data_IF_444715093372
#
_entry.id   IF_444715093372
#
_cell.length_a   1.000
_cell.length_b   1.000
_cell.length_c   1.000
_cell.angle_alpha   90.00
_cell.angle_beta   90.00
_cell.angle_gamma   90.00
#
_symmetry.space_group_name_H-M   'P 1'
#
loop_
_entity.id
_entity.type
_entity.pdbx_description
1 polymer ?
#
# COMPACT_ATOMS: atom_id res chain seq x y z
N UNK A 1 -3.37 5.86 -3.43
CA UNK A 1 -3.78 6.44 -4.44
C UNK A 1 -2.61 6.54 -5.34
N UNK A 2 -3.30 6.70 -6.49
CA UNK A 2 -2.41 7.32 -7.75
C UNK A 2 -2.27 8.86 -7.77
N UNK A 3 -1.23 9.57 -8.74
CA UNK A 3 -1.53 10.70 -9.22
C UNK A 3 -0.67 10.88 -10.21
N UNK A 4 -0.98 11.66 -11.66
CA UNK A 4 -0.62 11.83 -12.62
C UNK A 4 0.77 12.66 -12.52
N UNK A 5 2.01 12.57 -12.88
CA UNK A 5 3.36 13.03 -12.79
C UNK A 5 3.58 14.11 -13.45
N UNK A 6 2.46 14.32 -14.67
CA UNK A 6 2.69 15.60 -15.85
C UNK A 6 1.61 16.24 -14.94
N UNK A 7 1.89 17.89 -15.38
CA UNK A 7 0.84 18.51 -15.30
C UNK A 7 -0.02 18.85 -16.52
N UNK A 8 -1.21 19.21 -16.57
CA UNK A 8 -2.00 19.18 -17.47
C UNK A 8 -2.73 20.48 -17.60
N UNK A 9 -2.13 21.15 -18.77
CA UNK A 9 -3.31 22.70 -18.63
C UNK A 9 -4.57 23.03 -19.08
N UNK A 10 -5.27 21.52 -19.43
CA UNK A 10 -6.25 21.81 -19.17
C UNK A 10 -7.49 20.31 -18.89
N UNK A 11 -8.51 20.39 -17.82
CA UNK A 11 -8.64 19.14 -18.32
C UNK A 11 -9.19 18.36 -19.18
N UNK A 12 -9.14 18.35 -20.40
CA UNK A 12 -9.84 17.90 -21.54
C UNK A 12 -8.10 17.44 -22.15
N UNK A 13 -7.25 17.98 -21.62
CA UNK A 13 -5.93 16.70 -21.78
C UNK A 13 -5.60 16.24 -20.93
N UNK A 14 -5.57 16.08 -19.53
CA UNK A 14 -6.03 14.96 -18.19
C UNK A 14 -6.52 14.03 -19.00
N UNK A 15 -8.40 14.10 -19.10
CA UNK A 15 -9.17 13.31 -19.72
C UNK A 15 -8.46 12.18 -20.94
N UNK A 16 -7.56 12.67 -22.01
CA UNK A 16 -7.10 11.87 -23.02
C UNK A 16 -6.31 11.63 -22.62
N UNK A 17 -4.99 11.83 -21.30
CA UNK A 17 -3.75 11.31 -21.42
C UNK A 17 -4.08 10.28 -20.20
N UNK A 18 -5.40 10.64 -19.24
CA UNK A 18 -6.17 8.75 -18.20
C UNK A 18 -7.18 8.27 -19.65
N UNK A 19 -7.33 8.76 -20.25
CA UNK A 19 -8.32 7.59 -21.65
C UNK A 19 -6.89 6.55 -22.04
N UNK A 20 -5.89 7.00 -22.47
CA UNK A 20 -4.78 6.62 -23.04
C UNK A 20 -4.27 5.49 -21.97
N UNK A 21 -3.90 6.02 -20.95
CA UNK A 21 -3.41 5.29 -19.35
C UNK A 21 -4.49 4.13 -19.17
N UNK A 22 -5.25 4.19 -19.19
CA UNK A 22 -6.42 3.27 -19.15
C UNK A 22 -6.60 2.29 -20.51
N UNK A 23 -6.38 2.92 -21.97
CA UNK A 23 -6.16 1.73 -22.83
C UNK A 23 -5.31 0.76 -23.03
N UNK A 24 -3.82 1.23 -22.00
CA UNK A 24 -2.86 0.53 -21.91
C UNK A 24 -2.94 0.07 -20.65
N UNK A 25 -3.58 -0.43 -19.97
CA UNK A 25 -3.49 -0.83 -18.48
C UNK A 25 -3.05 -1.90 -18.46
N UNK A 26 -3.27 -3.13 -19.07
CA UNK A 26 -3.07 -4.47 -18.62
C UNK A 26 -1.23 -4.61 -19.67
N UNK A 27 -0.78 -3.38 -20.14
CA UNK A 27 0.31 -3.63 -20.35
C UNK A 27 1.53 -2.88 -19.59
N UNK A 28 0.65 -2.09 -18.39
CA UNK A 28 1.68 -0.97 -17.78
C UNK A 28 2.37 -1.94 -16.52
N UNK A 29 3.43 -1.44 -16.50
CA UNK A 29 4.78 -2.15 -15.60
C UNK A 29 5.20 -0.63 -14.31
N UNK A 30 5.53 -1.33 -13.46
CA UNK A 30 5.78 -0.04 -12.51
C UNK A 30 7.13 -0.18 -11.96
N UNK A 31 8.17 1.26 -12.38
CA UNK A 31 9.58 1.21 -11.62
C UNK A 31 8.81 1.30 -9.79
N UNK A 32 9.39 0.22 -9.22
CA UNK A 32 9.21 0.36 -7.92
C UNK A 32 10.88 0.96 -7.26
N UNK A 33 10.83 2.20 -6.31
CA UNK A 33 11.66 2.90 -5.80
C UNK A 33 11.89 3.07 -4.64
N UNK A 34 13.18 3.20 -4.09
CA UNK A 34 13.27 3.77 -2.24
C UNK A 34 13.60 4.56 -2.32
N UNK A 35 12.78 5.77 -1.58
CA UNK A 35 12.67 6.82 -1.91
C UNK A 35 13.96 7.86 -1.14
N UNK A 36 14.81 8.32 -2.00
CA UNK A 36 16.58 9.03 -1.69
C UNK A 36 16.71 9.39 -0.35
N UNK A 37 15.51 10.03 0.21
CA UNK A 37 15.75 11.04 1.24
C UNK A 37 14.65 10.77 2.64
N UNK A 38 13.61 9.62 2.20
CA UNK A 38 12.53 9.12 3.38
C UNK A 38 12.42 7.66 3.40
N UNK A 39 11.75 7.36 4.47
CA UNK A 39 11.48 6.13 4.19
C UNK A 39 10.16 5.46 3.80
N UNK A 40 10.90 4.70 2.93
CA UNK A 40 9.73 4.16 2.07
C UNK A 40 9.92 3.84 0.47
N UNK A 41 8.71 2.78 0.11
CA UNK A 41 8.65 2.76 -1.70
C UNK A 41 7.74 3.62 -2.27
N UNK A 42 7.74 3.92 -3.27
CA UNK A 42 7.40 4.34 -4.62
C UNK A 42 7.06 3.73 -5.57
N UNK A 43 5.89 3.13 -6.76
CA UNK A 43 5.90 3.13 -7.84
C UNK A 43 5.90 3.93 -8.65
N UNK A 44 5.72 3.72 -9.55
CA UNK A 44 6.13 4.96 -10.80
C UNK A 44 6.01 4.17 -11.96
N UNK A 45 5.07 4.46 -12.71
CA UNK A 45 4.59 4.33 -14.33
C UNK A 45 5.70 5.13 -14.91
N UNK A 46 6.61 4.38 -16.03
CA UNK A 46 7.32 5.27 -17.04
C UNK A 46 6.71 5.34 -17.96
N UNK A 47 6.77 6.74 -18.58
CA UNK A 47 6.37 7.06 -20.20
C UNK A 47 7.63 6.61 -21.06
N UNK A 48 7.67 6.42 -22.83
CA UNK A 48 8.52 6.84 -23.26
C UNK A 48 9.03 8.05 -23.94
N UNK A 49 7.99 8.35 -23.16
CA UNK A 49 8.94 10.22 -23.40
C UNK A 49 9.50 11.14 -22.40
N UNK A 50 9.60 10.25 -21.36
CA UNK A 50 10.89 10.92 -20.44
C UNK A 50 9.74 11.29 -19.19
N UNK A 51 8.41 11.62 -18.95
CA UNK A 51 7.77 12.14 -18.06
C UNK A 51 7.25 11.22 -17.73
N UNK A 52 7.27 10.34 -15.96
CA UNK A 52 6.21 9.25 -15.87
C UNK A 52 4.73 9.56 -16.15
N UNK A 53 3.69 8.62 -16.38
CA UNK A 53 2.23 8.81 -17.00
C UNK A 53 1.67 8.85 -15.17
N UNK A 54 1.91 8.31 -14.25
CA UNK A 54 1.11 7.83 -13.20
C UNK A 54 2.42 7.25 -11.61
N UNK A 55 1.89 7.84 -10.54
CA UNK A 55 2.83 7.63 -9.38
C UNK A 55 2.15 7.52 -8.34
N UNK A 56 2.39 6.43 -7.13
CA UNK A 56 1.51 6.48 -5.93
C UNK A 56 2.14 8.13 -5.56
N UNK A 57 0.99 8.66 -4.84
CA UNK A 57 0.98 9.96 -4.53
C UNK A 57 1.48 9.96 -2.99
N UNK A 58 1.86 8.85 -2.51
CA UNK A 58 2.60 8.94 -1.15
C UNK A 58 3.90 7.62 -1.30
N UNK A 59 4.96 7.54 -0.26
CA UNK A 59 5.84 6.57 -0.07
C UNK A 59 4.89 5.41 0.68
N UNK A 60 5.43 3.97 0.72
CA UNK A 60 4.97 2.98 1.09
C UNK A 60 6.19 2.57 2.62
N UNK A 61 5.69 2.11 3.57
CA UNK A 61 6.97 1.38 4.19
C UNK A 61 7.65 0.57 3.86
N UNK A 62 6.98 -0.62 3.14
CA UNK A 62 7.37 -1.91 2.89
C UNK A 62 6.87 -2.05 1.21
N UNK A 63 7.64 -3.02 0.50
CA UNK A 63 7.96 -3.23 -0.97
C UNK A 63 6.71 -3.76 -1.49
N UNK A 64 6.32 -4.80 -1.03
CA UNK A 64 4.99 -5.35 -0.90
C UNK A 64 3.60 -4.86 -0.48
N UNK A 65 4.19 -4.03 0.20
CA UNK A 65 2.65 -2.89 0.48
C UNK A 65 2.56 -2.09 -1.26
N UNK A 66 3.35 -1.78 -1.37
CA UNK A 66 4.02 -0.64 -2.90
C UNK A 66 2.96 -1.71 -4.01
N UNK A 67 3.65 -2.47 -4.15
CA UNK A 67 3.57 -3.99 -5.46
C UNK A 67 1.83 -3.96 -5.12
N UNK A 68 1.44 -3.73 -4.01
CA UNK A 68 0.61 -4.68 -3.94
C UNK A 68 -0.28 -2.93 -4.23
N UNK A 69 0.06 -2.11 -3.87
CA UNK A 69 -1.12 -0.29 -4.41
C UNK A 69 -1.12 -0.53 -5.83
N UNK A 70 0.22 -0.78 -6.74
CA UNK A 70 0.21 -0.67 -7.98
C UNK A 70 -0.82 -1.59 -8.75
N UNK A 71 -1.09 -2.93 -8.44
CA UNK A 71 -1.59 -3.76 -8.82
C UNK A 71 -3.17 -3.76 -8.68
N UNK A 72 -3.44 -2.89 -7.65
CA UNK A 72 -4.87 -2.10 -7.65
C UNK A 72 -5.15 -1.84 -8.50
N UNK A 73 -4.20 -0.32 -8.91
CA UNK A 73 -4.28 0.42 -9.55
C UNK A 73 -4.57 0.02 -11.19
N UNK A 74 -3.71 -0.93 -11.02
CA UNK A 74 -4.02 -1.47 -12.82
C UNK A 74 -5.21 -2.17 -12.75
N UNK A 75 -5.81 -3.17 -11.78
CA UNK A 75 -7.31 -3.68 -11.66
C UNK A 75 -8.31 -2.62 -11.88
N UNK A 76 -7.91 -1.45 -11.37
CA UNK A 76 -9.15 -0.58 -11.06
C UNK A 76 -9.25 -0.10 -12.59
N UNK A 77 -7.90 0.10 -12.99
CA UNK A 77 -8.14 0.69 -14.56
C UNK A 77 -8.68 0.02 -15.51
N UNK A 78 -8.20 -1.68 -15.70
CA UNK A 78 -8.84 -2.49 -16.20
C UNK A 78 -10.61 -2.72 -16.30
N UNK A 79 -10.73 -2.55 -14.83
CA UNK A 79 -12.07 -2.78 -14.64
C UNK A 79 -13.05 -1.24 -15.60
N UNK A 80 -12.68 -0.50 -15.24
CA UNK A 80 -13.00 1.14 -15.43
C UNK A 80 -12.94 1.21 -17.17
N UNK A 81 -11.71 0.21 -17.56
CA UNK A 81 -11.76 0.13 -19.65
C UNK A 81 -12.55 -0.55 -20.20
N UNK A 82 -13.13 -1.86 -19.16
CA UNK A 82 -14.07 -2.94 -19.34
C UNK A 82 -15.40 -2.11 -19.65
N UNK A 83 -15.80 -1.17 -19.10
CA UNK A 83 -17.24 -0.13 -19.67
C UNK A 83 -18.13 -0.65 -18.59
N UNK A 84 -18.02 -0.86 -17.53
CA UNK A 84 -18.94 -1.27 -16.51
C UNK A 84 -18.92 0.36 -15.72
N UNK A 85 -20.06 1.08 -15.64
CA UNK A 85 -20.62 2.29 -15.40
C UNK A 85 -20.66 2.05 -13.58
N UNK A 86 -19.44 2.89 -12.87
CA UNK A 86 -19.49 2.95 -11.65
C UNK A 86 -21.23 3.42 -11.59
N UNK A 87 -22.21 2.59 -11.04
CA UNK A 87 -23.86 3.17 -10.34
C UNK A 87 -23.21 4.27 -9.14
N UNK A 88 -24.30 5.56 -9.72
CA UNK A 88 -23.89 6.71 -9.22
C UNK A 88 -23.56 6.46 -7.50
N UNK A 89 -22.06 7.26 -7.36
CA UNK A 89 -21.79 7.53 -5.90
C UNK A 89 -23.07 8.41 -5.33
N UNK A 90 -23.91 7.56 -4.66
CA UNK A 90 -25.08 8.64 -4.62
C UNK A 90 -26.68 7.53 -4.21
N UNK A 91 -26.55 6.82 -3.41
CA UNK A 91 -27.08 5.95 -2.59
C UNK A 91 -27.39 5.95 -1.11
N UNK A 92 -27.90 7.30 -0.81
CA UNK A 92 -28.32 7.59 0.60
C UNK A 92 -28.22 6.08 1.21
N UNK A 93 -27.53 5.64 2.21
CA UNK A 93 -28.11 4.26 3.70
C UNK A 93 -29.51 5.00 3.84
N UNK A 94 -30.53 4.79 3.36
CA UNK A 94 -31.86 4.71 3.59
C UNK A 94 -32.16 3.68 4.92
N UNK A 95 -31.99 4.40 6.31
CA UNK A 95 -31.67 3.78 6.98
C UNK A 95 -33.37 2.23 6.98
N UNK A 96 -32.98 1.06 6.64
CA UNK A 96 -33.99 -0.16 7.01
C UNK A 96 -34.42 0.38 7.99
N UNK A 97 -35.64 0.19 8.22
CA UNK A 97 -36.40 0.12 9.74
C UNK A 97 -35.95 -0.84 10.81
N UNK A 98 -34.94 -0.70 12.02
CA UNK A 98 -34.61 -1.92 12.77
C UNK A 98 -35.54 -2.88 12.70
N UNK A 99 -35.72 -4.01 13.13
CA UNK A 99 -36.30 -4.68 13.39
C UNK A 99 -36.88 -4.66 14.39
N UNK A 100 -38.36 -4.78 14.86
CA UNK A 100 -38.75 -4.30 16.37
C UNK A 100 -38.15 -5.73 17.21
N UNK A 101 -37.77 -5.81 17.69
CA UNK A 101 -37.38 -6.93 18.67
C UNK A 101 -38.64 -6.86 19.80
N UNK A 102 -39.74 -7.92 19.70
CA UNK A 102 -40.81 -8.14 20.80
C UNK A 102 -39.68 -8.63 21.77
N UNK A 103 -40.44 -8.26 23.32
CA UNK A 103 -39.61 -8.89 24.67
C UNK A 103 -40.16 -9.85 24.91
N UNK A 104 -39.88 -11.47 24.58
CA UNK A 104 -40.63 -12.40 25.29
C UNK A 104 -39.17 -12.76 26.10
N UNK A 105 -39.46 -12.44 27.53
CA UNK A 105 -38.93 -12.70 28.68
C UNK A 105 -39.04 -14.57 29.26
N UNK A 106 -38.44 -15.07 29.30
CA UNK A 106 -38.44 -16.12 30.14
C UNK A 106 -37.06 -16.22 30.81
N UNK A 107 -36.52 -16.63 31.64
CA UNK A 107 -35.49 -16.64 32.26
C UNK A 107 -35.18 -18.21 32.86
N UNK A 108 -33.85 -18.16 33.70
CA UNK A 108 -33.18 -19.10 34.40
C UNK A 108 -33.07 -20.86 33.86
N UNK A 109 -32.00 -21.18 33.55
CA UNK A 109 -31.05 -21.79 34.47
C UNK A 109 -29.86 -22.32 33.56
N UNK A 110 -28.52 -21.83 34.98
CA UNK A 110 -27.36 -22.53 35.48
C UNK A 110 -26.54 -22.75 34.33
N UNK A 111 -25.20 -22.35 34.94
CA UNK A 111 -23.79 -23.24 35.81
C UNK A 111 -22.70 -23.06 34.45
N UNK A 112 -22.14 -22.42 34.66
CA UNK A 112 -20.70 -22.46 35.37
C UNK A 112 -19.72 -23.48 34.21
N UNK A 113 -19.45 -23.09 33.40
CA UNK A 113 -17.22 -23.53 33.36
C UNK A 113 -16.57 -22.67 33.19
N UNK A 114 -15.46 -22.39 33.87
CA UNK A 114 -14.01 -22.47 33.73
C UNK A 114 -13.72 -20.92 33.13
N UNK A 115 -13.09 -20.19 34.03
CA UNK A 115 -12.03 -19.45 33.65
C UNK A 115 -10.38 -19.60 33.62
N UNK A 116 -9.74 -18.88 33.15
CA UNK A 116 -7.93 -19.55 33.27
C UNK A 116 -7.40 -20.03 32.51
N UNK A 117 -7.28 -18.89 31.11
CA UNK A 117 -5.81 -19.04 30.84
C UNK A 117 -5.67 -17.20 30.26
N UNK A 118 -5.09 -16.49 31.26
CA UNK A 118 -3.83 -15.71 31.37
C UNK A 118 -2.58 -17.04 31.25
N UNK A 119 -2.40 -16.77 30.39
CA UNK A 119 -0.64 -16.90 30.74
C UNK A 119 0.36 -16.44 29.33
N UNK A 120 1.16 -15.13 29.87
CA UNK A 120 2.00 -15.17 29.55
C UNK A 120 3.13 -15.54 28.70
N UNK A 121 3.49 -14.53 27.58
CA UNK A 121 4.84 -14.75 26.43
C UNK A 121 5.45 -13.46 26.75
N UNK A 122 5.70 -13.25 27.61
CA UNK A 122 7.08 -12.29 28.05
C UNK A 122 8.44 -13.50 27.15
N UNK A 123 8.52 -13.65 26.10
CA UNK A 123 9.71 -13.85 25.29
C UNK A 123 10.98 -12.88 25.56
N UNK A 124 11.99 -12.06 26.63
CA UNK A 124 13.03 -11.39 26.37
C UNK A 124 14.33 -12.14 25.32
N UNK A 125 14.26 -11.58 24.25
CA UNK A 125 15.14 -12.40 23.27
C UNK A 125 16.40 -11.20 23.39
N UNK A 126 17.36 -12.34 24.63
CA UNK A 126 18.70 -11.62 24.98
C UNK A 126 19.66 -11.08 23.39
N UNK A 127 20.06 -10.41 22.98
CA UNK A 127 21.45 -9.89 21.95
C UNK A 127 22.59 -10.79 22.36
N UNK A 128 22.51 -11.40 21.29
CA UNK A 128 23.98 -12.95 21.40
C UNK A 128 24.95 -11.85 21.27
N UNK A 129 25.77 -12.04 21.63
CA UNK A 129 27.38 -12.04 21.68
C UNK A 129 28.16 -11.61 20.21
N UNK A 130 28.35 -10.08 20.24
CA UNK A 130 28.94 -9.69 19.02
C UNK A 130 30.20 -10.00 18.45
N UNK A 131 30.64 -10.10 16.89
CA UNK A 131 31.84 -10.50 16.21
C UNK A 131 32.89 -9.62 16.74
N UNK A 132 33.72 -10.14 16.89
CA UNK A 132 34.91 -10.16 17.47
C UNK A 132 35.51 -9.14 16.23
N UNK A 133 36.21 -7.87 16.28
CA UNK A 133 36.72 -7.25 15.44
C UNK A 133 38.19 -7.01 16.08
N UNK A 134 38.97 -8.03 16.08
CA UNK A 134 40.57 -7.72 16.65
C UNK A 134 41.24 -6.55 15.45
N UNK A 135 42.06 -6.03 15.82
CA UNK A 135 42.69 -4.86 15.23
C UNK A 135 43.60 -5.15 14.59
N UNK A 136 43.43 -5.33 13.20
CA UNK A 136 44.02 -5.19 11.64
C UNK A 136 44.92 -3.75 11.56
N UNK A 137 46.17 -4.12 12.31
CA UNK A 137 47.08 -3.15 12.69
C UNK A 137 47.66 -3.44 10.94
N UNK A 138 48.80 -2.65 10.52
CA UNK A 138 49.96 -2.57 9.14
C UNK A 138 49.13 -2.74 8.01
N UNK A 139 49.90 -1.47 7.03
CA UNK A 139 51.10 -0.65 7.36
C UNK A 139 51.65 -0.14 6.50
N UNK A 140 52.78 1.10 6.52
CA UNK A 140 53.49 1.97 5.34
C UNK A 140 53.40 1.58 4.37
N UNK A 141 53.65 2.24 3.42
CA UNK A 141 53.83 3.02 1.85
C UNK A 141 54.15 3.98 1.95
N UNK A 142 55.39 4.94 2.25
CA UNK A 142 56.95 4.65 1.28
C UNK A 142 56.73 4.99 0.35
N UNK A 143 57.04 5.48 -0.90
CA UNK A 143 57.29 6.89 -0.58
C UNK A 143 57.99 7.36 -2.03
N UNK A 144 58.01 8.68 -2.67
CA UNK A 144 58.91 8.97 -3.67
C UNK A 144 58.41 10.15 -4.52
N UNK A 145 58.88 11.35 -3.80
CA UNK A 145 59.00 12.55 -4.46
C UNK A 145 60.58 13.06 -4.33
#
# INVERSE_FOLDING_TARGET
MAVSSAVHDSPQEADRAFAALRGDAAELTARITHVRDGIGWIWVVPSPRGVPEARSNRAYERYATCQNAFRRFVALLERQAAGRPQGPLGGVRERSPEPEIEPEAEAEAEAEVGAEIEAEAEVETEPGPGPDHGPVRSSRSGGDV
#
